data_IF_085410486510
#
_entry.id   IF_085410486510
#
_cell.length_a   1.000
_cell.length_b   1.000
_cell.length_c   1.000
_cell.angle_alpha   90.00
_cell.angle_beta   90.00
_cell.angle_gamma   90.00
#
_symmetry.space_group_name_H-M   'P 1'
#
loop_
_entity.id
_entity.type
_entity.pdbx_description
1 polymer ?
#
# COMPACT_ATOMS: atom_id res chain seq x y z
N UNK A 1 14.72 10.19 -24.03
CA UNK A 1 15.33 11.93 -23.53
C UNK A 1 15.71 11.81 -22.79
N UNK A 2 16.90 12.69 -22.84
CA UNK A 2 17.75 13.62 -21.48
C UNK A 2 17.06 13.73 -20.51
N UNK A 3 17.36 13.59 -19.43
CA UNK A 3 16.77 14.47 -18.14
C UNK A 3 17.32 16.20 -17.96
N UNK A 4 16.42 16.89 -17.97
CA UNK A 4 16.22 17.87 -18.17
C UNK A 4 16.52 19.28 -16.90
N UNK A 5 17.10 18.21 -16.16
CA UNK A 5 17.41 18.92 -14.47
C UNK A 5 18.55 18.51 -14.40
N UNK A 6 19.22 19.97 -13.92
CA UNK A 6 20.63 19.67 -13.59
C UNK A 6 20.84 18.77 -11.95
N UNK A 7 22.35 18.67 -12.17
CA UNK A 7 22.27 17.43 -10.53
C UNK A 7 22.12 18.49 -9.24
N UNK A 8 21.88 19.75 -9.23
CA UNK A 8 21.89 20.42 -8.17
C UNK A 8 20.66 20.75 -7.92
N UNK A 9 19.52 20.85 -9.30
CA UNK A 9 18.56 20.65 -9.01
C UNK A 9 17.21 19.54 -8.67
N UNK A 10 18.19 18.20 -9.20
CA UNK A 10 17.56 17.17 -9.11
C UNK A 10 17.92 16.97 -7.67
N UNK A 11 19.06 16.66 -6.98
CA UNK A 11 19.52 16.84 -5.54
C UNK A 11 18.56 17.96 -4.68
N UNK A 12 17.79 18.75 -5.17
CA UNK A 12 17.24 19.85 -4.45
C UNK A 12 16.00 18.67 -4.49
N UNK A 13 15.45 19.00 -5.41
CA UNK A 13 13.98 18.14 -5.53
C UNK A 13 13.81 17.09 -4.86
N UNK A 14 14.74 15.95 -4.99
CA UNK A 14 14.93 15.00 -4.01
C UNK A 14 14.95 14.89 -2.68
N UNK A 15 15.54 16.28 -1.86
CA UNK A 15 15.49 16.60 -0.51
C UNK A 15 14.11 17.13 -0.40
N UNK A 16 12.94 17.61 -1.10
CA UNK A 16 11.81 17.89 -0.56
C UNK A 16 10.82 16.56 -0.94
N UNK A 17 11.42 15.58 -0.93
CA UNK A 17 10.59 14.87 -1.25
C UNK A 17 9.96 13.76 0.33
N UNK A 18 8.45 14.46 0.62
CA UNK A 18 8.30 13.83 1.73
C UNK A 18 8.33 12.39 1.83
N UNK A 19 8.53 11.61 3.04
CA UNK A 19 8.82 10.27 3.74
C UNK A 19 7.15 9.51 3.90
N UNK A 20 6.05 10.65 4.05
CA UNK A 20 5.07 10.16 4.60
C UNK A 20 3.99 11.89 4.25
N UNK A 21 2.85 11.30 4.15
CA UNK A 21 1.82 12.53 4.45
C UNK A 21 1.99 13.60 2.82
N UNK A 22 2.37 12.22 1.94
CA UNK A 22 2.26 12.74 0.19
C UNK A 22 0.76 13.17 -0.16
N UNK A 23 0.93 14.05 -1.29
CA UNK A 23 0.09 14.48 -1.90
C UNK A 23 -1.16 13.01 -2.51
N UNK A 24 -0.60 12.01 -2.42
CA UNK A 24 -1.51 10.94 -3.44
C UNK A 24 -1.78 10.42 -2.08
N UNK A 25 -0.92 10.14 -0.62
CA UNK A 25 -1.49 9.91 0.88
C UNK A 25 -2.87 10.31 0.79
N UNK A 26 -2.64 11.69 0.59
CA UNK A 26 -3.88 12.70 1.18
C UNK A 26 -5.10 12.68 0.27
N UNK A 27 -4.49 12.60 -0.93
CA UNK A 27 -5.71 12.17 -1.99
C UNK A 27 -6.78 10.86 -1.56
N UNK A 28 -5.84 9.66 -1.61
CA UNK A 28 -6.37 8.86 -0.86
C UNK A 28 -7.30 8.49 0.34
N UNK A 29 -6.61 9.04 1.07
CA UNK A 29 -7.28 9.09 2.74
C UNK A 29 -8.39 9.79 2.92
N UNK A 30 -8.62 11.11 2.15
CA UNK A 30 -9.44 12.04 2.29
C UNK A 30 -10.77 11.11 1.19
N UNK A 31 -10.53 10.60 0.10
CA UNK A 31 -11.69 9.75 -0.71
C UNK A 31 -12.02 8.59 -0.11
N UNK A 32 -11.52 7.65 1.29
CA UNK A 32 -11.87 7.19 1.70
C UNK A 32 -12.76 7.33 3.10
N UNK A 33 -12.37 8.52 3.53
CA UNK A 33 -12.86 9.04 4.44
C UNK A 33 -14.43 9.73 4.83
N UNK A 34 -14.41 10.26 3.26
CA UNK A 34 -15.83 10.34 2.16
C UNK A 34 -16.48 8.98 2.23
N UNK A 35 -16.12 7.76 2.28
CA UNK A 35 -17.03 6.54 2.19
C UNK A 35 -17.17 5.87 3.23
N UNK A 36 -16.94 7.10 4.41
CA UNK A 36 -17.22 6.59 5.70
C UNK A 36 -16.46 5.28 6.74
N UNK A 37 -15.00 5.18 5.69
CA UNK A 37 -14.16 4.29 5.96
C UNK A 37 -13.14 4.88 6.99
N UNK A 38 -12.83 4.36 8.05
CA UNK A 38 -11.98 5.17 9.21
C UNK A 38 -10.93 4.10 9.51
N UNK A 39 -9.93 5.09 9.76
CA UNK A 39 -8.50 4.19 9.74
C UNK A 39 -7.32 5.26 10.32
N UNK A 40 -6.20 4.66 10.45
CA UNK A 40 -5.18 5.43 11.45
C UNK A 40 -3.87 5.56 10.26
N UNK A 41 -3.39 6.73 10.26
CA UNK A 41 -2.54 7.04 9.15
C UNK A 41 -1.02 7.27 9.98
N UNK A 42 0.04 6.51 8.56
CA UNK A 42 1.33 6.68 8.89
C UNK A 42 1.53 5.16 10.30
N UNK A 43 1.12 4.41 10.15
CA UNK A 43 0.78 3.40 11.35
C UNK A 43 2.34 2.84 11.67
N UNK A 44 3.08 2.65 12.39
CA UNK A 44 4.13 2.37 12.71
C UNK A 44 4.14 1.25 13.79
N UNK A 45 3.04 0.73 14.08
CA UNK A 45 2.70 -0.65 14.64
C UNK A 45 3.21 -1.71 13.97
N UNK A 46 3.11 -1.74 12.99
CA UNK A 46 2.81 -2.59 12.00
C UNK A 46 4.09 -2.78 11.22
N UNK A 47 4.86 -3.53 10.44
CA UNK A 47 5.50 -3.94 9.40
C UNK A 47 5.71 -2.92 8.09
N UNK A 48 6.80 -2.59 7.67
CA UNK A 48 6.33 -1.35 6.35
C UNK A 48 5.77 0.08 7.02
N UNK A 49 4.86 0.24 8.02
CA UNK A 49 4.73 1.68 8.62
C UNK A 49 3.70 1.78 7.41
N UNK A 50 2.70 1.35 7.76
CA UNK A 50 1.53 0.99 6.40
C UNK A 50 0.94 2.79 6.31
N UNK A 51 1.10 3.23 4.94
CA UNK A 51 0.55 4.42 4.93
C UNK A 51 -1.26 5.14 5.68
N UNK A 52 -2.03 3.72 5.45
CA UNK A 52 -3.21 3.87 6.07
C UNK A 52 -3.48 2.35 6.48
N UNK A 53 -4.01 2.80 7.58
CA UNK A 53 -4.22 1.01 8.21
C UNK A 53 -5.81 1.26 8.79
N UNK A 54 -6.44 0.34 8.34
CA UNK A 54 -8.08 0.10 8.47
C UNK A 54 -8.22 -1.12 9.69
N UNK A 55 -7.98 -0.68 10.94
CA UNK A 55 -7.63 -1.43 12.19
C UNK A 55 -8.94 -2.09 12.20
N UNK A 56 -9.98 -1.69 12.21
CA UNK A 56 -11.22 -2.69 12.36
C UNK A 56 -11.71 -3.48 11.22
N UNK A 57 -10.66 -3.90 9.79
CA UNK A 57 -10.79 -4.71 8.96
C UNK A 57 -9.43 -5.39 9.04
N UNK A 58 -8.46 -4.90 9.79
CA UNK A 58 -7.07 -5.24 9.58
C UNK A 58 -6.39 -5.35 8.19
N UNK A 59 -6.68 -4.29 7.46
CA UNK A 59 -6.15 -3.81 6.15
C UNK A 59 -5.10 -2.86 6.23
N UNK A 60 -3.79 -3.14 5.73
CA UNK A 60 -3.10 -2.53 5.72
C UNK A 60 -2.70 -1.95 4.05
N UNK A 61 -2.62 -0.08 3.90
CA UNK A 61 -2.72 0.33 2.86
C UNK A 61 -1.34 1.15 2.28
N UNK A 62 -0.62 1.15 1.45
CA UNK A 62 0.68 1.57 1.05
C UNK A 62 0.37 2.23 -0.31
N UNK A 63 0.66 3.42 -0.56
CA UNK A 63 0.91 4.45 -1.41
C UNK A 63 2.12 4.20 -1.94
N UNK A 64 2.33 3.87 -3.11
CA UNK A 64 3.77 3.33 -3.68
C UNK A 64 3.86 4.33 -4.51
N UNK A 65 5.28 5.06 -4.48
CA UNK A 65 6.12 5.44 -5.43
C UNK A 65 6.09 4.77 -6.91
N UNK A 66 6.40 5.02 -7.90
CA UNK A 66 6.34 4.46 -9.29
C UNK A 66 8.28 4.08 -9.13
N UNK A 67 8.71 4.95 -9.05
CA UNK A 67 10.59 4.54 -8.80
C UNK A 67 10.93 4.16 -7.79
N UNK A 68 10.34 4.22 -6.50
CA UNK A 68 11.25 4.08 -5.32
C UNK A 68 10.86 2.72 -5.00
N UNK A 69 9.79 2.26 -5.61
CA UNK A 69 8.70 0.66 -5.35
C UNK A 69 9.15 -0.44 -6.51
N UNK A 70 9.51 0.30 -7.62
CA UNK A 70 10.24 -0.80 -9.10
C UNK A 70 8.85 -0.79 -9.94
N UNK A 71 7.88 0.33 -10.22
CA UNK A 71 6.66 -0.01 -10.84
C UNK A 71 7.25 -0.40 -12.54
N UNK A 72 7.10 -1.73 -13.26
CA UNK A 72 7.66 -1.55 -14.20
C UNK A 72 9.46 -1.62 -14.53
N UNK A 73 9.75 -2.36 -13.35
CA UNK A 73 11.13 -2.30 -12.66
C UNK A 73 12.18 -3.03 -14.15
N UNK A 74 11.70 -4.34 -14.72
CA UNK A 74 12.54 -5.31 -16.14
C UNK A 74 12.56 -3.98 -16.78
N UNK A 75 11.80 -3.07 -17.37
CA UNK A 75 12.04 -2.08 -18.46
C UNK A 75 12.87 -1.01 -18.02
N UNK A 76 12.29 -0.01 -16.52
CA UNK A 76 12.97 0.85 -15.97
C UNK A 76 14.32 0.92 -15.45
N UNK A 77 14.78 -0.76 -15.34
CA UNK A 77 16.16 -0.66 -14.93
C UNK A 77 17.11 -0.72 -16.38
N UNK A 78 16.54 -1.31 -17.17
CA UNK A 78 17.63 -0.54 -18.55
C UNK A 78 17.94 0.60 -18.51
N UNK A 79 17.13 1.51 -18.63
CA UNK A 79 16.94 2.93 -18.45
C UNK A 79 17.66 3.77 -17.73
N UNK A 80 17.96 3.22 -16.43
CA UNK A 80 18.91 4.16 -15.64
C UNK A 80 20.14 4.26 -16.25
N UNK A 81 19.91 6.00 -15.76
CA UNK A 81 21.42 6.64 -16.57
C UNK A 81 22.44 6.96 -15.49
N UNK A 82 22.56 8.07 -14.39
CA UNK A 82 23.17 8.73 -13.80
C UNK A 82 23.27 7.41 -12.40
N UNK A 83 24.26 7.21 -11.89
CA UNK A 83 24.40 6.36 -10.64
C UNK A 83 23.62 5.02 -11.05
N UNK A 84 23.19 4.56 -11.81
CA UNK A 84 22.66 3.36 -11.93
C UNK A 84 22.97 2.00 -11.20
N UNK A 85 24.00 1.64 -10.76
CA UNK A 85 24.34 0.70 -9.82
C UNK A 85 23.99 0.97 -8.13
N UNK A 86 24.11 2.24 -8.17
CA UNK A 86 22.95 2.92 -6.92
C UNK A 86 22.16 2.40 -7.16
N UNK A 87 21.23 3.41 -7.45
CA UNK A 87 19.91 3.14 -7.70
C UNK A 87 19.15 1.34 -8.03
N UNK A 88 19.87 0.54 -8.64
CA UNK A 88 19.54 -0.69 -9.05
C UNK A 88 19.47 -1.73 -7.00
N UNK A 89 20.39 -1.43 -6.94
CA UNK A 89 20.56 -1.84 -5.07
C UNK A 89 19.69 -1.36 -4.08
N UNK A 90 19.28 0.31 -4.77
CA UNK A 90 18.33 0.81 -3.92
C UNK A 90 16.91 0.24 -3.31
N UNK A 91 16.70 0.46 -5.14
CA UNK A 91 15.60 -0.15 -5.52
C UNK A 91 14.51 -1.51 -5.27
N UNK A 92 15.80 -2.50 -5.68
CA UNK A 92 15.80 -4.21 -5.65
C UNK A 92 15.81 -4.29 -4.11
N UNK A 93 16.45 -3.46 -3.05
CA UNK A 93 16.36 -3.61 -1.60
C UNK A 93 15.05 -3.05 -1.17
N UNK A 94 14.56 -2.06 -1.85
CA UNK A 94 13.03 -1.53 -1.63
C UNK A 94 11.96 -2.88 -2.04
N UNK A 95 12.11 -3.43 -3.14
CA UNK A 95 11.34 -3.90 -3.81
C UNK A 95 11.27 -5.54 -2.42
N UNK A 96 12.44 -5.92 -2.37
CA UNK A 96 12.61 -7.40 -1.28
C UNK A 96 12.26 -6.72 0.10
N UNK A 97 12.13 -5.31 0.49
CA UNK A 97 11.30 -4.87 1.98
C UNK A 97 10.22 -5.30 1.68
N UNK A 98 9.55 -4.97 0.89
CA UNK A 98 7.75 -4.67 0.42
C UNK A 98 7.35 -6.32 0.84
N UNK A 99 8.14 -6.86 -0.34
CA UNK A 99 8.02 -8.20 0.23
C UNK A 99 8.13 -9.01 1.37
N UNK A 100 8.96 -8.70 1.92
CA UNK A 100 9.34 -9.35 3.46
C UNK A 100 8.46 -8.40 4.61
N UNK A 101 7.76 -7.43 4.06
CA UNK A 101 6.82 -6.51 5.08
C UNK A 101 5.31 -6.91 4.57
N UNK A 102 5.38 -7.40 3.77
CA UNK A 102 3.51 -8.07 3.27
C UNK A 102 3.60 -9.69 3.65
N UNK A 103 4.64 -10.48 4.08
CA UNK A 103 4.40 -11.52 4.41
C UNK A 103 4.28 -11.57 5.83
N UNK A 104 4.94 -10.54 6.55
CA UNK A 104 5.26 -10.58 8.35
C UNK A 104 3.25 -10.01 8.30
N UNK A 105 2.54 -8.87 7.27
CA UNK A 105 1.40 -8.62 7.53
C UNK A 105 0.31 -10.00 7.65
N UNK A 106 0.50 -10.58 6.56
CA UNK A 106 0.07 -11.34 6.45
C UNK A 106 -0.07 -12.99 7.29
N UNK A 107 1.40 -12.89 8.20
CA UNK A 107 1.15 -13.79 9.32
C UNK A 107 0.63 -13.29 10.32
N UNK A 108 0.37 -12.06 10.61
CA UNK A 108 -0.09 -11.11 11.52
C UNK A 108 -2.03 -10.98 11.43
N UNK A 109 -2.05 -11.66 10.39
CA UNK A 109 -3.67 -11.72 9.64
C UNK A 109 -4.40 -10.35 9.59
N UNK A 110 -2.98 -9.64 8.70
CA UNK A 110 -3.61 -8.19 7.93
C UNK A 110 -3.13 -8.35 6.45
N UNK A 111 -4.60 -7.86 6.03
CA UNK A 111 -4.44 -7.85 4.43
C UNK A 111 -3.59 -6.96 4.20
N UNK A 112 -2.21 -6.74 3.22
CA UNK A 112 -1.56 -5.53 2.23
C UNK A 112 -2.24 -5.51 1.37
N UNK A 113 -2.44 -3.84 1.00
CA UNK A 113 -3.11 -3.28 -0.48
C UNK A 113 -1.78 -2.30 -0.88
N UNK A 114 -1.95 -2.34 -1.78
CA UNK A 114 -0.61 -1.54 -2.71
C UNK A 114 -1.10 -1.05 -3.42
N UNK A 115 -0.93 0.43 -3.57
CA UNK A 115 -1.90 1.59 -4.62
C UNK A 115 -0.45 2.13 -5.60
N UNK A 116 -0.57 2.37 -6.62
CA UNK A 116 0.32 3.04 -7.40
C UNK A 116 -0.07 4.31 -7.38
N UNK A 117 1.44 5.06 -7.52
CA UNK A 117 0.58 6.87 -6.91
C UNK A 117 -0.16 7.10 -8.75
N UNK A 118 0.16 6.77 -9.55
CA UNK A 118 -0.44 7.38 -10.47
C UNK A 118 -2.22 6.29 -10.42
N UNK A 119 -2.21 5.27 -10.40
CA UNK A 119 -3.55 4.66 -9.60
C UNK A 119 -4.70 5.99 -8.70
N UNK A 120 -3.30 5.81 -8.06
CA UNK A 120 -4.06 7.38 -6.65
C UNK A 120 -4.42 8.47 -7.99
N UNK A 121 -4.00 9.45 -8.20
CA UNK A 121 -3.80 10.20 -8.80
C UNK A 121 -5.23 10.19 -10.15
N UNK A 122 -4.99 9.11 -11.02
CA UNK A 122 -6.12 8.92 -12.03
C UNK A 122 -7.09 8.14 -11.50
N UNK A 123 -7.09 7.34 -10.94
CA UNK A 123 -8.32 5.75 -10.50
C UNK A 123 -8.71 6.11 -9.02
N UNK A 124 -8.75 6.96 -7.98
CA UNK A 124 -8.74 7.00 -7.25
C UNK A 124 -10.03 6.65 -6.46
N UNK A 125 -11.47 6.58 -7.29
CA UNK A 125 -12.50 5.92 -7.33
C UNK A 125 -12.32 3.96 -7.58
N UNK A 126 -11.57 3.60 -8.31
CA UNK A 126 -11.04 2.50 -8.53
C UNK A 126 -10.38 1.80 -6.88
N UNK A 127 -9.31 2.96 -6.37
CA UNK A 127 -8.56 2.28 -5.46
C UNK A 127 -9.48 2.42 -4.33
N UNK A 128 -10.45 3.53 -3.91
CA UNK A 128 -11.87 2.84 -2.86
C UNK A 128 -12.36 1.91 -3.39
N UNK A 129 -13.14 1.66 -4.18
CA UNK A 129 -13.59 0.75 -4.53
C UNK A 129 -12.68 -0.42 -4.16
N UNK A 130 -12.01 -0.71 -4.43
CA UNK A 130 -11.02 -2.35 -3.84
C UNK A 130 -10.58 -2.35 -2.67
N UNK A 131 -10.44 -1.23 -2.06
CA UNK A 131 -10.53 -1.49 -0.68
C UNK A 131 -11.89 -1.48 0.12
N UNK A 132 -13.39 -1.01 -0.43
CA UNK A 132 -14.66 -1.32 -0.28
C UNK A 132 -15.21 -3.11 -0.42
N UNK A 133 -14.72 -3.23 -1.66
CA UNK A 133 -14.62 -4.60 -2.18
C UNK A 133 -13.99 -5.68 -0.88
N UNK A 134 -12.85 -5.39 -0.57
CA UNK A 134 -11.83 -5.99 0.21
C UNK A 134 -12.51 -6.17 1.36
N UNK A 135 -13.37 -5.07 2.27
CA UNK A 135 -13.90 -4.49 3.35
C UNK A 135 -15.02 -5.90 3.41
N UNK A 136 -15.80 -5.84 2.57
CA UNK A 136 -17.20 -6.48 1.88
C UNK A 136 -16.82 -8.08 2.15
N UNK A 137 -15.85 -8.61 1.40
CA UNK A 137 -15.41 -9.82 1.33
C UNK A 137 -15.00 -10.48 2.83
N UNK A 138 -14.35 -9.43 3.66
CA UNK A 138 -13.67 -9.92 5.26
C UNK A 138 -15.01 -9.58 6.13
N UNK A 139 -15.90 -8.88 5.57
CA UNK A 139 -17.21 -8.79 6.76
C UNK A 139 -17.79 -10.14 6.27
N UNK A 140 -17.92 -10.58 4.57
CA UNK A 140 -18.78 -11.80 4.46
C UNK A 140 -18.25 -13.34 4.91
N UNK A 141 -16.48 -13.14 5.25
CA UNK A 141 -16.21 -14.66 5.63
C UNK A 141 -16.21 -14.59 7.04
N UNK A 142 -16.57 -13.28 8.06
CA UNK A 142 -16.78 -13.14 9.34
C UNK A 142 -18.48 -13.64 9.32
N UNK A 143 -19.22 -13.26 8.80
CA UNK A 143 -20.29 -13.57 8.52
C UNK A 143 -20.20 -15.23 8.56
N UNK A 144 -20.12 -15.75 7.12
CA UNK A 144 -19.81 -17.63 7.01
C UNK A 144 -19.68 -17.82 8.54
N UNK A 145 -18.42 -17.95 9.09
CA UNK A 145 -17.74 -18.33 10.32
C UNK A 145 -18.62 -18.26 11.64
N UNK A 146 -18.90 -17.17 11.91
CA UNK A 146 -20.50 -16.90 12.47
C UNK A 146 -21.53 -17.92 12.50
N UNK A 147 -22.24 -17.92 11.25
CA UNK A 147 -22.69 -19.53 10.48
C UNK A 147 -22.21 -20.63 11.13
N UNK A 148 -21.33 -21.06 10.97
CA UNK A 148 -20.19 -22.05 10.90
C UNK A 148 -20.20 -22.60 12.65
N UNK A 149 -19.86 -21.52 13.39
CA UNK A 149 -20.35 -21.70 14.60
C UNK A 149 -20.79 -22.32 14.99
N UNK A 150 -22.43 -21.37 14.81
CA UNK A 150 -24.31 -21.30 15.61
C UNK A 150 -24.08 -22.79 14.69
N UNK A 151 -23.42 -23.21 13.68
CA UNK A 151 -24.22 -25.02 13.62
C UNK A 151 -23.66 -25.74 14.19
N UNK A 152 -22.06 -25.79 14.80
CA UNK A 152 -21.32 -26.70 15.24
C UNK A 152 -22.43 -26.53 17.10
N UNK A 153 -22.57 -25.54 17.77
CA UNK A 153 -23.41 -25.41 18.78
C UNK A 153 -24.47 -25.86 18.59
N UNK A 154 -25.50 -26.18 17.24
CA UNK A 154 -26.62 -26.94 17.54
C UNK A 154 -26.52 -27.98 17.36
N UNK A 155 -25.18 -28.80 16.78
CA UNK A 155 -24.94 -30.09 16.84
C UNK A 155 -24.36 -30.59 17.87
N UNK A 156 -24.14 -29.78 19.06
CA UNK A 156 -23.76 -30.37 20.33
C UNK A 156 -24.54 -30.73 20.82
N UNK A 157 -26.03 -29.65 20.49
CA UNK A 157 -27.06 -30.05 21.53
C UNK A 157 -27.89 -30.67 21.55
N UNK A 158 -27.83 -31.51 20.26
CA UNK A 158 -28.51 -32.15 19.59
C UNK A 158 -28.16 -33.82 21.16
#
# INVERSE_FOLDING_TARGET
>A
MSDVMTPEQRSRAMSHIKGKDTSIEVLLRKALWHKGIRYRKNYKKLPGTPDIAITKYKIAIFCDSEFFHGYNWEIKKQKLGHNREYWIKKIERNMARDRENDFKLIAMDWVPMHFWGQEIQKRTEECVGAAEDLIFELQMMQFDGMIDDMRDLSLIHI
#
